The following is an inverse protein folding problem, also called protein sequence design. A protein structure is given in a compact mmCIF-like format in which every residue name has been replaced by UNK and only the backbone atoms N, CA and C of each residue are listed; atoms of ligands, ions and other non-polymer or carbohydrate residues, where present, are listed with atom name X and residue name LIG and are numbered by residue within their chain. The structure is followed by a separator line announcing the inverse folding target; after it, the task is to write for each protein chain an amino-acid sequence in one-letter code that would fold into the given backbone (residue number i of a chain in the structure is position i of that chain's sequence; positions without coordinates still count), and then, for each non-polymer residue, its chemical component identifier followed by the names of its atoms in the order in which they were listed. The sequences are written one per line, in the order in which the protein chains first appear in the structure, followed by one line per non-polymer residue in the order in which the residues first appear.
data_IF_873037278114
#
_entry.id   IF_873037278114
#
_cell.length_a   1.000
_cell.length_b   1.000
_cell.length_c   1.000
_cell.angle_alpha   90.00
_cell.angle_beta   90.00
_cell.angle_gamma   90.00
#
_symmetry.space_group_name_H-M   'P 1'
#
loop_
_entity.id
_entity.type
_entity.pdbx_description
1 polymer ?
#
# COMPACT_ATOMS: atom_id res chain seq x y z
N UNK A 1 -9.43 16.52 -15.37
CA UNK A 1 -9.49 15.15 -15.48
C UNK A 1 -7.95 15.11 -16.02
N UNK A 2 -6.77 16.18 -16.51
CA UNK A 2 -5.37 16.04 -17.04
C UNK A 2 -4.85 14.92 -15.69
N UNK A 3 -4.64 15.60 -14.26
CA UNK A 3 -4.14 14.74 -13.59
C UNK A 3 -4.63 13.17 -12.75
N UNK A 4 -6.10 12.83 -13.29
CA UNK A 4 -6.77 11.73 -13.53
C UNK A 4 -5.69 10.74 -14.29
N UNK A 5 -6.02 11.29 -15.47
CA UNK A 5 -4.88 11.27 -16.73
C UNK A 5 -3.67 10.46 -16.35
N UNK A 6 -3.07 11.44 -15.79
CA UNK A 6 -1.55 11.39 -15.83
C UNK A 6 -1.46 10.32 -14.43
N UNK A 7 -2.04 10.40 -13.53
CA UNK A 7 -1.91 9.37 -12.52
C UNK A 7 -2.30 8.09 -12.83
N UNK A 8 -3.20 7.83 -13.63
CA UNK A 8 -4.00 6.09 -14.17
C UNK A 8 -2.49 5.46 -15.21
N UNK A 9 -1.78 6.52 -16.05
CA UNK A 9 -1.40 6.38 -17.05
C UNK A 9 0.69 6.00 -15.94
N UNK A 10 0.75 6.76 -15.16
CA UNK A 10 1.60 6.04 -14.16
C UNK A 10 1.37 4.91 -13.14
N UNK A 11 0.21 4.94 -12.96
CA UNK A 11 -0.30 3.02 -12.34
C UNK A 11 -0.18 2.57 -12.91
N UNK A 12 -0.68 2.69 -14.13
CA UNK A 12 -0.92 1.48 -15.17
C UNK A 12 0.49 1.14 -15.89
N UNK A 13 1.57 2.16 -15.66
CA UNK A 13 2.67 1.50 -15.98
C UNK A 13 3.46 0.66 -15.25
N UNK A 14 3.30 0.85 -13.70
CA UNK A 14 3.82 -0.30 -12.85
C UNK A 14 3.27 -1.22 -12.85
N UNK A 15 1.61 -1.35 -12.80
CA UNK A 15 0.97 -2.57 -12.82
C UNK A 15 1.34 -3.35 -14.34
N UNK A 16 1.37 -2.55 -15.37
CA UNK A 16 1.71 -3.34 -16.41
C UNK A 16 2.61 -4.15 -16.31
N UNK A 17 4.04 -3.40 -16.01
CA UNK A 17 5.16 -3.92 -15.68
C UNK A 17 5.27 -5.45 -14.45
N UNK A 18 4.21 -5.37 -13.55
CA UNK A 18 4.38 -6.34 -12.30
C UNK A 18 3.43 -7.33 -13.03
N UNK A 19 2.50 -7.12 -13.83
CA UNK A 19 1.13 -7.77 -14.70
C UNK A 19 2.01 -8.71 -15.61
N UNK A 20 2.45 -8.13 -16.69
CA UNK A 20 3.88 -8.48 -17.72
C UNK A 20 4.49 -9.82 -17.21
N UNK A 21 5.00 -9.34 -15.85
CA UNK A 21 6.11 -10.47 -15.66
C UNK A 21 5.15 -11.29 -15.21
N UNK A 22 4.22 -11.01 -14.12
CA UNK A 22 3.77 -12.17 -13.64
C UNK A 22 3.29 -12.94 -14.87
N UNK A 23 2.27 -12.46 -15.69
CA UNK A 23 1.66 -12.94 -17.01
C UNK A 23 2.72 -14.04 -17.88
N UNK A 24 4.06 -13.64 -17.58
CA UNK A 24 5.50 -14.23 -18.27
C UNK A 24 5.57 -15.25 -17.45
N UNK A 25 5.84 -15.11 -16.20
CA UNK A 25 6.41 -16.31 -15.17
C UNK A 25 5.12 -17.47 -14.83
N UNK A 26 3.73 -16.87 -14.83
CA UNK A 26 2.64 -17.92 -15.43
C UNK A 26 2.96 -19.08 -16.33
N UNK A 27 2.79 -17.93 -17.46
CA UNK A 27 2.41 -18.66 -19.17
C UNK A 27 4.36 -20.17 -19.27
N UNK A 28 5.13 -18.96 -18.71
CA UNK A 28 6.58 -20.23 -18.84
C UNK A 28 6.48 -21.54 -17.93
N UNK A 29 5.81 -20.83 -16.59
CA UNK A 29 5.51 -22.38 -15.63
C UNK A 29 4.13 -23.24 -16.24
N UNK A 30 3.62 -22.69 -17.02
CA UNK A 30 2.27 -23.75 -17.63
C UNK A 30 2.94 -24.37 -18.93
N UNK A 31 3.76 -23.68 -19.38
CA UNK A 31 4.29 -24.28 -20.51
C UNK A 31 5.61 -25.53 -19.88
N UNK A 32 5.97 -25.58 -19.04
CA UNK A 32 7.30 -26.11 -18.37
C UNK A 32 6.19 -27.47 -17.65
N UNK A 33 4.92 -27.33 -16.87
CA UNK A 33 4.51 -28.23 -16.65
C UNK A 33 3.59 -29.27 -17.59
N UNK A 34 3.21 -28.76 -18.96
CA UNK A 34 2.37 -29.21 -19.80
C UNK A 34 3.84 -29.74 -20.90
N UNK A 35 4.88 -29.43 -20.83
CA UNK A 35 5.87 -29.94 -21.64
C UNK A 35 6.36 -31.49 -20.46
N UNK A 36 6.82 -31.50 -19.69
CA UNK A 36 6.86 -32.25 -18.56
C UNK A 36 5.97 -33.79 -18.36
N UNK A 37 4.82 -32.64 -18.21
CA UNK A 37 3.40 -34.04 -18.21
C UNK A 37 3.69 -34.75 -19.67
N UNK A 38 3.61 -34.60 -20.90
CA UNK A 38 3.88 -34.63 -22.18
C UNK A 38 4.43 -35.30 -22.41
N UNK A 39 5.66 -35.32 -21.57
CA UNK A 39 7.41 -36.06 -21.83
C UNK A 39 7.12 -37.39 -20.63
N UNK A 40 6.33 -37.34 -19.89
CA UNK A 40 6.16 -38.48 -18.80
C UNK A 40 4.75 -39.32 -19.34
N UNK A 41 3.87 -39.01 -20.48
CA UNK A 41 3.16 -39.73 -21.21
C UNK A 41 3.50 -40.65 -21.97
N UNK A 42 4.56 -40.07 -22.69
CA UNK A 42 5.72 -40.65 -24.08
C UNK A 42 6.13 -41.61 -23.20
N UNK A 43 7.28 -41.88 -22.42
CA UNK A 43 7.82 -42.38 -21.43
C UNK A 43 7.36 -43.45 -21.05
N UNK A 44 5.78 -42.82 -20.57
CA UNK A 44 4.53 -44.66 -19.71
C UNK A 44 4.44 -44.75 -20.85
N UNK A 45 4.00 -44.63 -22.06
CA UNK A 45 3.35 -45.70 -23.25
C UNK A 45 4.65 -46.39 -23.90
N UNK A 46 5.87 -46.17 -23.90
CA UNK A 46 7.63 -46.97 -24.43
C UNK A 46 7.56 -48.03 -23.32
N UNK A 47 6.94 -47.70 -21.65
CA UNK A 47 7.41 -48.71 -20.77
C UNK A 47 6.14 -49.44 -20.75
N UNK A 48 5.41 -49.55 -21.41
CA UNK A 48 4.30 -50.49 -21.56
C UNK A 48 4.60 -51.59 -22.83
N UNK A 49 5.75 -51.17 -23.22
CA UNK A 49 6.05 -52.31 -24.34
C UNK A 49 7.64 -52.40 -24.41
N UNK A 50 8.53 -51.74 -23.93
CA UNK A 50 9.74 -52.32 -23.33
C UNK A 50 9.52 -51.55 -21.93
N UNK A 51 10.07 -53.08 -20.42
CA UNK A 51 10.23 -52.52 -19.39
C UNK A 51 11.93 -52.37 -18.92
N UNK A 52 12.84 -51.60 -19.36
CA UNK A 52 14.03 -51.53 -19.07
C UNK A 52 14.40 -50.77 -17.83
N UNK A 53 15.34 -50.90 -16.97
CA UNK A 53 15.66 -50.02 -15.84
C UNK A 53 15.80 -48.70 -16.51
N UNK A 54 16.32 -48.27 -17.45
CA UNK A 54 16.95 -46.97 -17.88
C UNK A 54 15.38 -46.03 -18.25
N UNK A 55 14.35 -46.69 -18.48
CA UNK A 55 12.54 -46.02 -18.56
C UNK A 55 12.87 -45.99 -17.20
N UNK A 56 13.03 -46.99 -16.18
CA UNK A 56 12.42 -46.29 -14.97
C UNK A 56 12.91 -45.02 -14.32
N UNK A 57 14.29 -44.77 -14.34
CA UNK A 57 14.75 -44.12 -14.00
C UNK A 57 14.80 -42.70 -14.64
N UNK A 58 14.21 -42.79 -16.10
CA UNK A 58 13.38 -42.01 -16.81
C UNK A 58 12.49 -41.35 -16.55
N UNK A 59 11.53 -41.70 -16.12
CA UNK A 59 10.29 -41.92 -15.61
C UNK A 59 10.27 -40.91 -13.86
N UNK A 60 11.32 -41.88 -13.42
CA UNK A 60 11.38 -40.77 -11.93
C UNK A 60 11.80 -39.56 -11.52
N UNK A 61 12.95 -39.50 -12.88
CA UNK A 61 13.56 -37.89 -13.35
C UNK A 61 12.20 -36.93 -13.84
N UNK A 62 10.87 -37.43 -14.46
CA UNK A 62 10.37 -36.61 -15.46
C UNK A 62 9.09 -36.59 -13.88
N UNK A 63 9.08 -37.76 -13.09
CA UNK A 63 7.97 -37.60 -12.02
C UNK A 63 8.69 -36.11 -11.18
N UNK A 64 10.04 -36.04 -11.03
CA UNK A 64 10.62 -35.00 -10.35
C UNK A 64 10.29 -33.77 -10.47
N UNK A 65 10.70 -33.68 -11.77
CA UNK A 65 10.87 -32.39 -12.91
C UNK A 65 9.30 -31.51 -12.68
N UNK A 66 8.05 -32.51 -12.82
CA UNK A 66 6.55 -32.21 -12.70
C UNK A 66 6.40 -31.53 -11.50
N UNK A 67 6.80 -32.49 -10.74
CA UNK A 67 6.65 -31.74 -9.50
C UNK A 67 7.21 -30.54 -8.88
N UNK A 68 8.91 -30.38 -9.31
CA UNK A 68 8.86 -28.76 -9.18
C UNK A 68 8.48 -27.79 -9.83
N UNK A 69 8.15 -28.37 -10.82
CA UNK A 69 7.22 -27.15 -12.19
C UNK A 69 6.20 -26.98 -11.42
N UNK A 70 4.98 -27.81 -10.80
CA UNK A 70 3.65 -27.53 -10.09
C UNK A 70 3.96 -26.74 -8.81
N UNK A 71 5.30 -27.21 -7.54
CA UNK A 71 5.33 -26.18 -6.69
C UNK A 71 6.14 -24.85 -7.24
N UNK A 72 6.61 -24.39 -8.38
CA UNK A 72 6.68 -23.37 -8.48
C UNK A 72 5.74 -22.40 -8.89
N UNK A 73 4.53 -23.16 -9.71
CA UNK A 73 3.08 -22.39 -10.06
C UNK A 73 2.68 -22.12 -9.28
N UNK A 74 2.78 -23.20 -8.09
CA UNK A 74 1.84 -23.25 -6.84
C UNK A 74 2.19 -21.64 -6.44
N UNK A 75 3.80 -22.45 -6.42
CA UNK A 75 4.25 -20.39 -5.58
C UNK A 75 3.97 -19.30 -6.07
N UNK A 76 4.04 -19.17 -7.14
CA UNK A 76 3.53 -18.23 -8.36
C UNK A 76 2.41 -17.49 -7.50
N UNK A 77 1.15 -18.33 -7.79
CA UNK A 77 -0.28 -17.81 -7.73
C UNK A 77 -0.29 -17.51 -6.16
N UNK A 78 0.52 -18.28 -5.37
CA UNK A 78 0.32 -17.51 -3.90
C UNK A 78 0.75 -16.12 -3.62
N UNK A 79 2.13 -15.84 -4.27
CA UNK A 79 2.76 -14.81 -3.76
C UNK A 79 1.92 -13.15 -4.85
N UNK A 80 0.89 -14.04 -6.37
CA UNK A 80 0.29 -12.79 -6.46
C UNK A 80 -0.52 -12.47 -5.93
N UNK A 81 -1.79 -13.70 -5.07
CA UNK A 81 -2.76 -13.24 -3.87
C UNK A 81 -1.84 -12.77 -2.59
N UNK A 82 -0.95 -12.87 -2.39
CA UNK A 82 -0.27 -11.68 -1.28
C UNK A 82 0.26 -10.63 -1.54
N UNK A 83 0.14 -10.36 -2.78
CA UNK A 83 0.10 -8.65 -3.69
C UNK A 83 -0.60 -8.03 -3.55
N UNK A 84 -2.06 -8.74 -3.50
CA UNK A 84 -3.21 -7.92 -3.41
C UNK A 84 -3.96 -7.72 -2.03
N UNK A 85 -3.44 -8.53 -1.00
CA UNK A 85 -4.33 -8.56 0.49
C UNK A 85 -3.15 -7.38 1.19
N UNK A 86 -3.91 -6.80 2.07
CA UNK A 86 -3.26 -5.63 2.97
C UNK A 86 -4.19 -5.02 3.91
N UNK A 87 -3.72 -3.87 4.24
CA UNK A 87 -4.24 -2.91 5.48
C UNK A 87 -4.19 -1.61 4.20
N UNK A 88 -5.32 -0.90 4.38
CA UNK A 88 -5.37 0.63 3.69
C UNK A 88 -5.51 1.23 4.60
N UNK A 89 -4.59 2.74 4.87
CA UNK A 89 -4.25 3.52 6.18
C UNK A 89 -4.57 5.09 5.70
N UNK A 90 -5.43 5.54 6.37
CA UNK A 90 -6.08 6.88 6.32
C UNK A 90 -5.17 7.67 7.54
N UNK A 91 -4.28 8.43 7.31
CA UNK A 91 -3.71 8.47 8.39
C UNK A 91 -3.70 11.08 8.13
N UNK A 92 -3.24 11.74 8.78
CA UNK A 92 -3.55 12.83 8.98
C UNK A 92 -2.29 13.43 9.78
N UNK A 93 -1.67 14.89 9.34
CA UNK A 93 -0.44 15.54 10.78
C UNK A 93 -1.14 16.68 10.11
N UNK A 94 -2.21 17.48 11.46
CA UNK A 94 -2.39 18.52 10.67
C UNK A 94 -1.22 19.71 11.21
N UNK A 95 -0.34 19.61 12.18
CA UNK A 95 0.80 20.41 12.48
C UNK A 95 1.82 20.59 11.45
N UNK A 96 2.00 19.70 10.27
CA UNK A 96 2.59 19.30 9.28
C UNK A 96 2.21 19.62 8.42
N UNK A 97 0.93 19.87 8.04
CA UNK A 97 0.37 19.53 6.29
C UNK A 97 -1.15 20.42 6.78
N UNK A 98 -1.71 20.77 7.66
CA UNK A 98 -2.71 21.33 7.93
C UNK A 98 -4.05 20.45 7.82
N UNK A 99 -5.32 20.93 8.02
CA UNK A 99 -6.34 20.62 8.26
C UNK A 99 -6.95 19.70 7.02
N UNK A 100 -7.64 18.73 6.85
CA UNK A 100 -8.34 18.23 5.81
C UNK A 100 -7.18 17.52 4.46
N UNK A 101 -5.62 17.55 5.12
CA UNK A 101 -4.69 16.99 4.36
C UNK A 101 -4.72 15.37 5.27
N UNK A 102 -5.31 14.87 4.33
CA UNK A 102 -4.43 13.07 4.56
C UNK A 102 -4.18 12.09 3.90
N UNK A 103 -3.25 11.47 4.05
CA UNK A 103 -2.40 10.46 3.70
C UNK A 103 -3.20 9.19 3.44
N UNK A 104 -3.36 8.43 1.89
CA UNK A 104 -4.04 7.31 1.68
C UNK A 104 -3.37 6.50 1.20
N UNK A 105 -2.31 5.20 1.88
CA UNK A 105 -2.07 4.22 1.16
C UNK A 105 -2.01 2.92 1.96
N UNK A 106 -1.19 2.30 1.57
CA UNK A 106 -1.52 0.71 1.78
C UNK A 106 0.22 0.01 2.10
N UNK A 107 -0.09 -1.30 3.04
CA UNK A 107 0.64 -1.70 3.54
C UNK A 107 0.61 -3.21 3.72
N UNK A 108 1.38 -4.08 3.56
CA UNK A 108 1.25 -5.66 3.94
C UNK A 108 2.09 -6.17 5.01
N UNK A 109 2.44 -5.55 5.75
CA UNK A 109 2.72 -5.86 7.31
C UNK A 109 1.80 -6.29 7.94
N UNK A 110 2.37 -7.34 9.00
CA UNK A 110 1.19 -7.68 9.70
C UNK A 110 1.08 -6.67 11.01
N UNK A 111 2.02 -5.85 11.51
CA UNK A 111 2.07 -4.84 12.23
C UNK A 111 1.66 -3.75 11.53
N UNK A 112 0.60 -3.43 10.60
CA UNK A 112 0.04 -2.06 10.20
C UNK A 112 0.43 -0.93 10.65
N UNK A 113 0.35 -0.45 11.69
CA UNK A 113 0.65 0.36 12.81
C UNK A 113 2.33 0.95 13.16
N UNK A 114 2.72 0.19 12.62
CA UNK A 114 4.64 0.06 12.77
C UNK A 114 4.70 0.78 11.51
N UNK A 115 4.44 0.72 10.26
CA UNK A 115 4.74 1.19 9.01
C UNK A 115 4.10 2.83 9.18
N UNK A 116 3.25 3.18 9.76
CA UNK A 116 2.96 4.80 10.27
C UNK A 116 3.66 5.52 10.91
N UNK A 117 4.02 4.62 12.48
CA UNK A 117 5.39 5.29 13.07
C UNK A 117 6.23 5.32 12.31
N UNK A 118 7.38 4.36 11.72
CA UNK A 118 8.10 4.86 10.77
C UNK A 118 8.01 6.00 9.59
N UNK A 119 6.89 6.05 9.35
CA UNK A 119 6.47 7.07 8.37
C UNK A 119 6.34 8.67 8.85
N UNK A 120 6.15 8.57 10.14
CA UNK A 120 6.14 9.92 11.48
C UNK A 120 7.51 10.14 11.20
N UNK A 121 8.49 9.04 11.94
CA UNK A 121 9.68 9.50 12.19
C UNK A 121 10.68 9.74 10.90
N UNK A 122 10.59 9.25 10.27
CA UNK A 122 11.39 9.53 9.23
C UNK A 122 11.85 11.09 8.29
N UNK A 123 10.34 11.90 8.28
CA UNK A 123 10.52 12.96 7.52
C UNK A 123 9.27 14.58 7.83
N UNK A 124 8.83 14.22 9.05
CA UNK A 124 7.16 15.16 9.35
C UNK A 124 7.72 15.70 11.03
N UNK A 125 7.60 16.61 11.32
CA UNK A 125 7.86 17.02 12.63
C UNK A 125 6.72 16.93 13.84
N UNK A 126 5.75 16.34 13.50
CA UNK A 126 4.61 15.68 14.11
C UNK A 126 4.52 13.94 14.10
N UNK A 127 3.95 13.06 14.90
CA UNK A 127 2.99 12.31 14.52
C UNK A 127 2.38 12.09 13.69
N UNK A 128 1.61 11.10 12.94
CA UNK A 128 0.77 10.88 12.24
C UNK A 128 -0.73 10.18 13.17
N UNK A 129 -1.68 11.06 13.30
CA UNK A 129 -2.83 10.62 13.43
C UNK A 129 -3.77 9.39 12.92
N UNK A 130 -3.87 8.50 13.15
CA UNK A 130 -4.40 7.63 12.61
C UNK A 130 -6.08 7.53 12.08
N UNK A 131 -6.61 7.49 11.31
CA UNK A 131 -8.16 7.94 11.02
C UNK A 131 -9.07 5.92 10.47
N UNK A 132 -8.17 5.74 10.07
CA UNK A 132 -8.38 4.23 9.18
C UNK A 132 -7.50 3.51 9.32
N UNK A 133 -7.76 1.71 9.49
CA UNK A 133 -6.65 0.63 9.16
C UNK A 133 -7.70 -0.06 9.12
N UNK A 134 -8.00 -0.01 7.57
CA UNK A 134 -8.88 -1.05 6.19
C UNK A 134 -8.03 -2.40 6.18
N UNK A 135 -8.88 -3.49 6.84
CA UNK A 135 -7.95 -4.86 5.98
C UNK A 135 -8.82 -5.23 4.44
N UNK A 136 -8.21 -5.61 3.59
CA UNK A 136 -8.73 -6.27 2.48
C UNK A 136 -7.92 -7.18 1.87
N UNK A 137 -8.70 -7.90 0.92
CA UNK A 137 -8.05 -9.03 0.46
C UNK A 137 -7.82 -8.53 -1.34
N UNK A 138 -8.45 -7.23 -1.46
CA UNK A 138 -8.25 -6.36 -2.55
C UNK A 138 -8.05 -5.16 -2.12
N UNK A 139 -6.93 -4.77 -1.23
CA UNK A 139 -6.32 -3.64 -0.57
C UNK A 139 -5.62 -2.50 -1.72
N UNK A 140 -5.18 -3.48 -2.33
CA UNK A 140 -4.58 -2.61 -3.38
C UNK A 140 -5.50 -2.08 -4.45
N UNK A 141 -6.70 -2.54 -4.59
CA UNK A 141 -7.41 -2.11 -5.90
C UNK A 141 -8.36 -0.68 -5.33
N UNK A 142 -8.63 -1.42 -3.29
CA UNK A 142 -9.36 -0.35 -2.92
C UNK A 142 -8.40 1.50 -2.71
N UNK A 143 -7.26 0.90 -2.49
CA UNK A 143 -6.42 1.90 -2.58
C UNK A 143 -6.05 2.71 -3.63
N UNK A 144 -6.01 2.23 -4.75
CA UNK A 144 -5.92 2.65 -6.51
C UNK A 144 -7.51 3.30 -6.59
N UNK A 145 -8.45 3.11 -6.27
CA UNK A 145 -9.76 3.78 -6.69
C UNK A 145 -10.02 4.87 -5.47
N UNK A 146 -9.21 4.92 -4.29
CA UNK A 146 -9.72 6.32 -3.44
C UNK A 146 -8.06 7.33 -3.83
N UNK A 147 -6.89 6.95 -4.86
CA UNK A 147 -6.29 7.78 -5.42
C UNK A 147 -6.78 8.51 -6.71
N UNK A 148 -7.43 7.63 -7.42
CA UNK A 148 -8.10 7.91 -8.74
C UNK A 148 -9.42 8.82 -8.66
N UNK A 149 -9.92 8.27 -7.72
CA UNK A 149 -11.27 9.08 -6.99
C UNK A 149 -10.89 10.65 -6.88
N UNK A 150 -9.82 11.28 -5.62
CA UNK A 150 -8.95 11.93 -5.37
C UNK A 150 -7.73 12.70 -6.23
N UNK A 151 -7.66 12.28 -7.45
CA UNK A 151 -6.36 12.67 -8.23
C UNK A 151 -6.60 13.94 -8.40
N UNK A 152 -7.62 14.54 -8.77
CA UNK A 152 -7.92 16.10 -8.45
C UNK A 152 -7.29 17.09 -7.63
N UNK A 153 -7.49 16.30 -5.94
CA UNK A 153 -7.53 16.92 -4.80
C UNK A 153 -5.62 16.90 -4.64
N UNK A 154 -4.95 15.82 -4.69
CA UNK A 154 -4.15 15.53 -4.68
C UNK A 154 -2.73 17.01 -4.57
N UNK A 155 -2.37 16.90 -3.49
CA UNK A 155 -1.44 18.13 -3.03
C UNK A 155 -0.10 18.40 -3.63
N UNK A 156 0.32 17.55 -4.10
CA UNK A 156 1.43 17.23 -5.15
C UNK A 156 0.75 16.41 -6.45
N UNK A 157 0.93 17.70 -7.67
CA UNK A 157 0.61 17.48 -8.84
C UNK A 157 2.23 17.00 -9.58
N UNK A 158 3.08 17.09 -9.26
CA UNK A 158 4.37 16.81 -10.02
C UNK A 158 4.82 15.44 -9.56
N UNK A 159 4.73 14.98 -8.41
CA UNK A 159 5.25 13.27 -8.13
C UNK A 159 4.01 12.91 -6.78
N UNK A 160 3.60 11.97 -8.09
CA UNK A 160 1.95 11.24 -7.57
C UNK A 160 2.14 9.81 -6.32
N UNK A 161 3.41 10.14 -6.26
CA UNK A 161 4.02 8.75 -5.09
C UNK A 161 4.01 9.31 -3.90
N UNK A 162 3.81 10.86 -4.16
CA UNK A 162 3.66 11.24 -2.44
C UNK A 162 1.68 11.42 -2.37
N UNK A 163 0.92 10.47 -2.33
CA UNK A 163 -0.18 10.15 -2.07
C UNK A 163 -0.83 11.16 -0.79
N UNK A 164 -0.79 12.57 -1.11
CA UNK A 164 -1.51 13.02 0.17
C UNK A 164 -2.47 13.84 -0.63
N UNK A 165 -3.72 14.15 -0.64
CA UNK A 165 -5.33 14.90 -0.74
C UNK A 165 -5.69 15.56 -0.03
N UNK A 166 -6.18 16.77 -0.54
CA UNK A 166 -7.03 17.78 -0.03
C UNK A 166 -8.80 17.20 0.21
N UNK A 167 -8.94 16.61 1.12
CA UNK A 167 -10.22 15.98 1.58
C UNK A 167 -10.48 15.88 2.64
N UNK A 168 -11.79 16.09 3.39
CA UNK A 168 -12.47 15.96 3.87
C UNK A 168 -12.76 14.34 4.52
N UNK A 169 -12.47 13.74 5.51
CA UNK A 169 -12.62 12.29 6.26
C UNK A 169 -14.15 11.98 6.00
N UNK A 170 -15.18 12.70 5.44
CA UNK A 170 -16.68 12.45 5.46
C UNK A 170 -16.45 11.70 3.89
N UNK A 171 -15.54 12.52 3.00
CA UNK A 171 -15.81 12.60 1.70
C UNK A 171 -14.82 10.86 1.47
N UNK A 172 -13.78 10.63 2.23
CA UNK A 172 -13.32 9.42 1.90
C UNK A 172 -13.82 8.27 2.45
N UNK A 173 -14.87 8.63 3.56
CA UNK A 173 -15.82 7.43 4.01
C UNK A 173 -16.88 7.38 3.20
N UNK A 174 -17.46 8.14 2.27
CA UNK A 174 -18.58 7.84 1.29
C UNK A 174 -17.79 7.22 0.24
N UNK A 175 -16.81 7.61 -0.21
CA UNK A 175 -15.99 6.81 -1.32
C UNK A 175 -15.85 5.12 -1.07
N UNK A 176 -15.32 4.87 0.38
CA UNK A 176 -15.08 3.98 0.87
C UNK A 176 -16.83 2.96 0.87
N UNK A 177 -17.28 3.29 0.69
CA UNK A 177 -18.82 2.82 1.69
C UNK A 177 -19.24 2.99 -0.35
N UNK A 178 -19.08 3.53 -1.33
CA UNK A 178 -19.72 3.67 -2.81
C UNK A 178 -18.86 2.60 -3.39
N UNK A 179 -17.69 2.10 -2.96
CA UNK A 179 -16.82 1.15 -3.56
C UNK A 179 -17.16 -0.47 -2.87
N UNK A 180 -18.06 -0.64 -2.02
CA UNK A 180 -18.37 -1.29 -1.21
C UNK A 180 -17.44 -2.33 -0.13
N UNK A 181 -16.88 -1.19 0.52
CA UNK A 181 -16.20 -1.83 1.43
C UNK A 181 -16.37 -1.15 2.73
N UNK A 182 -16.07 -1.60 3.65
CA UNK A 182 -16.82 -1.54 5.16
C UNK A 182 -15.49 -1.24 6.11
N UNK A 183 -15.65 -0.11 6.45
CA UNK A 183 -14.16 0.42 7.72
C UNK A 183 -14.65 1.27 8.68
N UNK A 184 -14.10 0.61 9.82
CA UNK A 184 -13.78 1.74 10.92
C UNK A 184 -13.01 2.99 11.23
N UNK A 185 -13.75 4.09 11.38
CA UNK A 185 -13.24 5.49 11.01
C UNK A 185 -13.25 6.42 12.87
N UNK A 186 -12.20 6.70 13.42
CA UNK A 186 -11.70 7.76 14.13
C UNK A 186 -11.95 9.22 13.72
N UNK A 187 -12.87 9.97 13.79
CA UNK A 187 -12.99 11.15 13.06
C UNK A 187 -12.37 12.43 13.93
N UNK A 188 -11.96 12.21 15.30
CA UNK A 188 -11.00 12.94 15.89
C UNK A 188 -9.50 12.89 16.04
N UNK A 189 -8.73 13.64 15.11
CA UNK A 189 -7.29 13.87 14.82
C UNK A 189 -6.92 14.31 16.54
N UNK A 190 -6.22 13.85 17.03
CA UNK A 190 -5.72 14.04 18.28
C UNK A 190 -4.92 14.90 18.31
N UNK A 191 -3.95 15.05 17.40
CA UNK A 191 -3.05 16.14 17.21
C UNK A 191 -2.10 16.63 18.40
N UNK A 192 -1.78 15.27 19.45
CA UNK A 192 -1.36 16.05 20.84
C UNK A 192 -0.51 16.80 20.63
N UNK A 193 0.84 16.25 19.91
CA UNK A 193 2.27 17.28 19.89
C UNK A 193 1.75 18.36 19.70
N UNK A 194 1.26 18.60 18.48
CA UNK A 194 0.56 20.11 17.69
C UNK A 194 0.57 20.56 18.96
N UNK A 195 -0.49 20.30 19.29
CA UNK A 195 -1.93 20.95 20.14
C UNK A 195 -0.84 22.00 21.13
N UNK A 196 -0.18 20.67 22.14
CA UNK A 196 0.98 21.21 23.03
C UNK A 196 1.82 22.07 22.88
N UNK A 197 2.24 22.08 21.52
CA UNK A 197 3.43 23.19 21.20
C UNK A 197 3.17 24.43 20.76
N UNK A 198 1.54 24.66 20.26
CA UNK A 198 0.49 25.60 20.34
C UNK A 198 0.43 26.17 22.07
N UNK A 199 -0.06 25.55 22.86
CA UNK A 199 -0.12 25.91 24.33
C UNK A 199 1.47 26.63 25.12
N UNK A 200 2.28 25.84 24.68
CA UNK A 200 3.64 26.22 24.59
C UNK A 200 4.14 27.58 23.93
N UNK A 201 3.61 27.50 23.36
CA UNK A 201 4.17 29.04 22.27
C UNK A 201 3.11 30.08 22.76
N UNK A 202 1.96 30.12 23.06
CA UNK A 202 1.27 31.11 23.95
C UNK A 202 1.52 31.00 25.32
N UNK A 203 1.92 30.48 26.14
CA UNK A 203 2.47 30.57 27.56
C UNK A 203 3.56 31.70 27.48
N UNK A 204 5.13 30.87 26.56
CA UNK A 204 5.70 31.53 26.49
C UNK A 204 5.58 33.32 25.76
N UNK A 205 4.67 34.02 24.85
CA UNK A 205 4.17 35.02 24.18
C UNK A 205 3.65 35.70 25.54
N UNK A 206 3.49 35.14 25.83
CA UNK A 206 2.51 35.71 27.90
C UNK A 206 3.60 36.31 29.00
N UNK A 207 4.15 35.22 28.81
CA UNK A 207 5.54 35.64 30.08
C UNK A 207 6.23 36.48 28.95
N UNK A 208 6.68 36.84 28.13
CA UNK A 208 7.50 37.59 27.60
C UNK A 208 6.97 39.08 26.91
N UNK A 209 5.45 38.87 26.73
CA UNK A 209 4.53 40.49 27.25
C UNK A 209 4.43 40.86 28.59
N UNK A 210 4.66 39.64 29.50
CA UNK A 210 4.27 40.51 30.99
C UNK A 210 5.89 41.13 31.38
N UNK A 211 6.75 40.11 30.99
CA UNK A 211 8.44 41.13 30.97
C UNK A 211 8.77 42.48 30.45
N UNK A 212 7.80 42.48 28.85
CA UNK A 212 8.07 43.81 28.75
C UNK A 212 7.55 45.02 29.70
N UNK A 213 6.15 44.31 30.16
CA UNK A 213 5.48 45.37 30.75
C UNK A 213 6.23 45.91 32.20
N UNK A 214 6.66 44.98 32.67
CA UNK A 214 7.66 44.66 33.91
C UNK A 214 8.61 45.96 33.86
N UNK A 215 9.33 45.67 32.52
CA UNK A 215 10.98 46.29 32.29
C UNK A 215 10.46 47.85 31.77
N UNK A 216 9.53 48.34 30.80
CA UNK A 216 8.65 49.31 30.47
C UNK A 216 7.08 49.61 31.26
N UNK A 217 7.27 49.88 32.74
CA UNK A 217 5.93 50.29 32.87
C UNK A 217 5.56 51.20 32.12
N UNK A 218 3.71 51.69 31.87
CA UNK A 218 3.69 52.72 31.60
C UNK A 218 3.31 53.47 32.01
N UNK A 219 4.78 54.32 32.87
CA UNK A 219 4.96 56.03 33.31
C UNK A 219 5.40 56.96 32.10
N UNK A 220 4.52 57.18 31.15
CA UNK A 220 4.68 58.46 30.41
C UNK A 220 3.37 58.52 29.69
N UNK A 221 2.27 58.53 30.23
CA UNK A 221 1.18 59.66 30.29
C UNK A 221 1.79 61.22 31.34
#
# INVERSE_FOLDING_TARGET
MINKIIFCIEYHSEEEKAKREFEKAQKEAEKEEAYFQKALEKVRKEQGTNNSEELKLQIEQLEKELEEARLKKERALSMAQQTKRGHVYIISNIGSFGENVFKIGMTRRLEALDRVRELGDASVPFRFDVHAMIYSDEARTLEYELHKAFADKAVNLFNYRREFFNVTLQEIKEKIVELGFEAEFITDAEAMEYRESLLLKEQSTIESIELVEEEFPTSLM
#
